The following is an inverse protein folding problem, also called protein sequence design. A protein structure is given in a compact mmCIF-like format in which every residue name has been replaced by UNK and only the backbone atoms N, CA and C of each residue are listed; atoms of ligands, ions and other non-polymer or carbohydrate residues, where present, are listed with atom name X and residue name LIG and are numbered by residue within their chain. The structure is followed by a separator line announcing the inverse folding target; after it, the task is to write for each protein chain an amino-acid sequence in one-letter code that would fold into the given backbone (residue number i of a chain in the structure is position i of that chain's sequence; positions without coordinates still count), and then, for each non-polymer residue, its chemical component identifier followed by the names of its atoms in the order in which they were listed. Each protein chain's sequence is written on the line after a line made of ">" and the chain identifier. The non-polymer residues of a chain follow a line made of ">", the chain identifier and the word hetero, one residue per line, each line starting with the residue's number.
data_IF_462594928630
#
_entry.id   IF_462594928630
#
_cell.length_a   1.000
_cell.length_b   1.000
_cell.length_c   1.000
_cell.angle_alpha   90.00
_cell.angle_beta   90.00
_cell.angle_gamma   90.00
#
_symmetry.space_group_name_H-M   'P 1'
#
loop_
_entity.id
_entity.type
_entity.pdbx_description
1 polymer ?
#
# COMPACT_ATOMS: atom_id res chain seq x y z
N UNK A 1 3.68 -19.26 4.34
CA UNK A 1 4.81 -18.70 3.28
C UNK A 1 5.14 -17.25 3.63
N UNK A 2 6.46 -16.93 3.99
CA UNK A 2 6.98 -15.53 3.91
C UNK A 2 7.97 -14.85 2.71
N UNK A 3 6.96 -13.84 2.12
CA UNK A 3 7.60 -13.55 1.38
C UNK A 3 8.94 -12.79 1.15
N UNK A 4 9.82 -13.12 0.56
CA UNK A 4 11.56 -12.88 0.74
C UNK A 4 11.29 -11.53 -0.12
N UNK A 5 10.88 -10.41 0.95
CA UNK A 5 11.25 -8.82 0.33
C UNK A 5 12.82 -8.48 0.41
N UNK A 6 13.08 -7.95 -0.84
CA UNK A 6 14.01 -7.04 -1.12
C UNK A 6 14.21 -5.47 -0.21
N UNK A 7 15.42 -5.53 0.53
CA UNK A 7 15.52 -4.77 1.44
C UNK A 7 16.51 -3.83 1.60
N UNK A 8 17.39 -3.83 0.49
CA UNK A 8 18.68 -2.51 0.25
C UNK A 8 18.57 -1.89 -1.23
N UNK A 9 18.92 -1.24 -0.31
CA UNK A 9 18.86 0.51 -1.56
C UNK A 9 17.72 1.42 -1.71
N UNK A 10 16.42 0.43 -0.91
CA UNK A 10 15.25 1.27 -0.98
C UNK A 10 14.91 2.50 -0.17
N UNK A 11 14.47 3.87 -1.14
CA UNK A 11 14.23 4.92 -0.68
C UNK A 11 13.51 4.93 0.61
N UNK A 12 12.86 4.28 0.98
CA UNK A 12 11.13 4.32 1.70
C UNK A 12 11.86 2.97 2.59
N UNK A 13 12.27 3.25 4.41
CA UNK A 13 12.32 2.31 4.91
C UNK A 13 10.72 1.83 5.24
N UNK A 14 10.60 0.18 4.94
CA UNK A 14 9.27 -0.63 4.90
C UNK A 14 9.52 -1.35 6.55
N UNK A 15 9.08 -0.95 7.21
CA UNK A 15 9.10 -1.69 8.73
C UNK A 15 8.68 -2.78 8.68
N UNK A 16 9.22 -3.81 10.23
CA UNK A 16 9.35 -5.49 9.89
C UNK A 16 7.49 -5.32 10.35
N UNK A 17 6.70 -4.95 10.61
CA UNK A 17 5.44 -5.20 10.80
C UNK A 17 4.64 -4.75 9.47
N UNK A 18 5.13 -4.25 8.73
CA UNK A 18 3.94 -4.08 7.76
C UNK A 18 4.15 -5.19 6.53
N UNK A 19 6.00 -5.97 6.58
CA UNK A 19 6.34 -6.81 6.14
C UNK A 19 5.80 -8.21 6.78
N UNK A 20 5.66 -8.41 7.78
CA UNK A 20 4.92 -9.39 8.12
C UNK A 20 3.64 -9.48 7.72
N UNK A 21 2.90 -8.65 7.75
CA UNK A 21 1.36 -8.26 7.38
C UNK A 21 1.11 -8.65 6.16
N UNK A 22 1.72 -8.11 5.20
CA UNK A 22 1.83 -8.85 3.93
C UNK A 22 2.42 -9.96 3.72
N UNK A 23 2.88 -10.85 4.58
CA UNK A 23 3.22 -12.46 4.26
C UNK A 23 2.17 -13.16 4.80
N UNK A 24 1.55 -12.59 5.81
CA UNK A 24 0.43 -13.09 6.75
C UNK A 24 -0.71 -13.21 5.54
N UNK A 25 -1.02 -12.01 4.91
CA UNK A 25 -2.19 -11.90 3.62
C UNK A 25 -1.91 -12.85 2.69
N UNK A 26 -0.84 -12.99 2.00
CA UNK A 26 -0.51 -13.66 1.10
C UNK A 26 -0.66 -15.43 1.38
N UNK A 27 -0.40 -15.48 2.91
CA UNK A 27 -0.45 -16.91 3.25
C UNK A 27 -1.90 -17.18 3.74
N UNK A 28 -2.94 -16.07 3.59
CA UNK A 28 -4.25 -16.64 3.61
C UNK A 28 -4.76 -17.06 2.23
N UNK A 29 -4.20 -16.86 1.42
CA UNK A 29 -4.35 -17.34 -0.51
C UNK A 29 -3.89 -18.83 -0.75
N UNK A 30 -4.47 -19.06 -1.81
CA UNK A 30 -3.91 -20.38 -2.33
C UNK A 30 -2.41 -19.82 -4.09
N UNK A 31 -2.48 -18.86 -3.98
CA UNK A 31 -1.31 -17.83 -5.09
C UNK A 31 -0.32 -18.90 -5.08
N UNK A 32 0.14 -19.44 -5.46
CA UNK A 32 1.93 -20.41 -6.12
C UNK A 32 2.44 -18.86 -6.06
N UNK A 33 3.19 -18.51 -5.05
CA UNK A 33 4.31 -17.52 -5.07
C UNK A 33 5.23 -17.83 -6.33
N UNK A 34 5.46 -18.82 -6.59
CA UNK A 34 6.81 -19.15 -7.54
C UNK A 34 5.91 -19.07 -8.84
N UNK A 35 4.64 -18.70 -9.57
CA UNK A 35 4.28 -18.87 -10.75
C UNK A 35 3.91 -16.55 -10.71
N UNK A 36 3.66 -16.18 -9.82
CA UNK A 36 3.59 -14.64 -9.84
C UNK A 36 4.77 -14.03 -9.99
N UNK A 37 4.39 -12.99 -10.85
CA UNK A 37 5.81 -12.04 -11.03
C UNK A 37 4.99 -10.63 -10.64
N UNK A 38 3.94 -10.67 -10.32
CA UNK A 38 3.36 -9.37 -9.12
C UNK A 38 2.39 -9.99 -8.41
N UNK A 39 2.43 -9.39 -7.06
CA UNK A 39 1.25 -9.39 -6.01
C UNK A 39 0.59 -8.03 -5.64
N UNK A 40 -0.82 -7.91 -5.51
CA UNK A 40 -1.30 -6.56 -5.52
C UNK A 40 -2.50 -6.88 -3.99
N UNK A 41 -2.19 -6.12 -2.90
CA UNK A 41 -3.06 -6.57 -2.05
C UNK A 41 -3.75 -5.05 -1.93
N UNK A 42 -5.29 -5.36 -1.85
CA UNK A 42 -6.24 -4.48 -1.80
C UNK A 42 -6.89 -4.36 -0.15
N UNK A 43 -6.71 -3.10 0.59
CA UNK A 43 -7.53 -2.84 1.37
C UNK A 43 -8.41 -2.02 1.54
N UNK A 44 -9.33 -2.19 2.06
CA UNK A 44 -11.13 -1.48 2.12
C UNK A 44 -11.77 -1.61 2.91
N UNK A 45 -11.93 -0.53 3.27
CA UNK A 45 -12.96 -0.29 4.87
C UNK A 45 -14.49 -0.44 3.93
N UNK A 46 -15.20 -1.40 4.56
CA UNK A 46 -16.68 -1.77 3.63
C UNK A 46 -17.55 0.16 3.63
N UNK A 47 -17.32 0.72 5.06
CA UNK A 47 -17.63 1.90 5.13
C UNK A 47 -17.64 2.87 4.69
N UNK A 48 -16.54 2.80 3.66
CA UNK A 48 -15.62 4.04 3.55
C UNK A 48 -16.54 4.81 2.34
N UNK A 49 -17.00 5.52 2.36
CA UNK A 49 -18.07 6.47 1.37
C UNK A 49 -17.19 7.95 1.54
N UNK A 50 -17.73 8.40 0.37
CA UNK A 50 -17.43 9.84 0.40
C UNK A 50 -18.14 11.31 1.07
N UNK A 51 -19.42 10.40 1.77
CA UNK A 51 -20.17 11.84 2.45
C UNK A 51 -20.18 10.92 3.49
N UNK A 52 -20.02 9.55 4.28
CA UNK A 52 -19.27 9.35 5.80
C UNK A 52 -17.95 9.07 5.69
N UNK A 53 -17.23 9.24 5.46
CA UNK A 53 -15.53 9.22 5.29
C UNK A 53 -15.38 7.29 5.45
N UNK A 54 -14.21 7.51 6.14
CA UNK A 54 -14.43 6.13 7.09
C UNK A 54 -12.54 6.02 6.76
N UNK A 55 -11.93 4.44 6.63
CA UNK A 55 -10.69 4.28 6.69
C UNK A 55 -10.13 4.19 4.88
N UNK A 56 -9.36 5.14 4.71
CA UNK A 56 -8.98 4.95 3.18
C UNK A 56 -8.49 3.78 2.67
N UNK A 57 -9.22 3.62 1.05
CA UNK A 57 -8.44 2.45 0.44
C UNK A 57 -6.26 2.39 0.67
N UNK A 58 -6.40 0.96 0.93
CA UNK A 58 -4.94 1.13 0.54
C UNK A 58 -4.53 0.26 -0.35
N UNK A 59 -3.89 0.45 -2.38
CA UNK A 59 -3.21 -1.08 -3.15
C UNK A 59 -1.38 -0.67 -2.36
N UNK A 60 -1.18 -2.16 -2.02
CA UNK A 60 0.17 -2.07 -2.15
C UNK A 60 0.62 -3.64 -3.07
N UNK A 61 1.53 -2.64 -4.34
CA UNK A 61 2.01 -3.68 -4.89
C UNK A 61 3.33 -3.71 -5.24
N UNK A 62 3.75 -5.46 -5.38
CA UNK A 62 4.78 -6.15 -5.42
C UNK A 62 5.22 -6.64 -6.70
N UNK A 63 6.57 -6.65 -7.11
CA UNK A 63 7.03 -7.35 -8.44
C UNK A 63 7.96 -8.11 -8.17
N UNK A 64 8.00 -9.35 -8.79
CA UNK A 64 9.32 -9.75 -8.66
C UNK A 64 10.80 -9.14 -9.43
N UNK A 65 11.39 -9.29 -7.85
CA UNK A 65 12.64 -9.26 -8.56
C UNK A 65 13.81 -10.47 -8.80
N UNK A 66 14.93 -10.61 -8.75
CA UNK A 66 15.42 -12.28 -8.89
C UNK A 66 15.36 -13.48 -8.53
N UNK A 67 15.18 -13.16 -6.87
CA UNK A 67 15.12 -13.65 -5.88
C UNK A 67 14.24 -13.46 -4.66
N UNK A 68 13.85 -12.97 -5.32
CA UNK A 68 12.49 -11.01 -4.12
C UNK A 68 11.63 -11.09 -4.68
N UNK A 69 11.03 -10.19 -3.75
CA UNK A 69 10.03 -9.68 -3.86
C UNK A 69 10.07 -7.94 -3.48
N UNK A 70 9.63 -7.45 -4.51
CA UNK A 70 10.42 -5.45 -4.64
C UNK A 70 9.20 -5.03 -4.46
N UNK A 71 8.99 -3.52 -3.70
CA UNK A 71 7.76 -2.71 -3.88
C UNK A 71 7.85 -2.13 -5.08
N UNK A 72 6.41 -2.21 -6.09
CA UNK A 72 6.52 -1.71 -6.64
C UNK A 72 5.71 -0.34 -6.14
N UNK A 73 4.44 -0.15 -5.47
CA UNK A 73 4.11 0.90 -5.62
C UNK A 73 3.35 0.67 -3.82
N UNK A 74 2.90 1.67 -3.13
CA UNK A 74 2.15 1.81 -2.04
C UNK A 74 1.30 3.06 -2.52
N UNK A 75 -0.28 2.88 -2.78
CA UNK A 75 -0.91 4.13 -2.57
C UNK A 75 -2.38 3.80 -1.79
N UNK A 76 -2.51 5.33 -1.47
CA UNK A 76 -3.58 5.59 -0.38
C UNK A 76 -4.48 6.30 -0.97
N UNK A 77 -6.00 6.14 -1.17
CA UNK A 77 -6.80 7.00 -2.17
C UNK A 77 -8.04 7.62 -1.01
N UNK A 78 -8.30 7.96 -1.66
CA UNK A 78 -9.32 9.34 -0.99
C UNK A 78 -10.40 10.06 -1.83
N UNK A 79 -11.53 9.91 -1.49
CA UNK A 79 -12.49 10.52 -2.25
C UNK A 79 -12.41 12.01 -2.51
N UNK A 80 -12.56 12.64 -4.09
CA UNK A 80 -12.40 14.01 -3.88
C UNK A 80 -13.35 14.56 -4.82
N UNK A 81 -13.99 15.89 -4.13
CA UNK A 81 -15.54 16.59 -5.13
C UNK A 81 -16.57 16.37 -3.75
N UNK A 82 -17.29 16.74 -4.28
CA UNK A 82 -18.55 16.65 -3.47
C UNK A 82 -20.13 15.59 -3.83
N UNK A 83 -20.25 14.90 -3.25
CA UNK A 83 -21.42 14.28 -3.49
C UNK A 83 -21.16 13.23 -4.67
N UNK A 84 -22.11 13.79 -5.79
CA UNK A 84 -22.34 12.74 -6.76
C UNK A 84 -20.73 12.81 -7.97
N UNK A 85 -20.43 14.13 -7.49
CA UNK A 85 -19.28 14.33 -8.48
C UNK A 85 -18.19 13.88 -7.91
N UNK A 86 -17.85 13.46 -6.57
CA UNK A 86 -16.61 12.65 -5.94
C UNK A 86 -16.36 11.67 -6.27
N UNK A 87 -14.78 11.62 -6.70
CA UNK A 87 -14.30 10.64 -7.64
C UNK A 87 -13.17 10.27 -6.60
N UNK A 88 -12.78 8.55 -6.66
CA UNK A 88 -11.88 8.17 -5.56
C UNK A 88 -10.15 8.41 -6.61
N UNK A 89 -9.27 8.86 -5.53
CA UNK A 89 -8.15 9.67 -6.03
C UNK A 89 -6.90 8.87 -5.64
N UNK A 90 -5.76 9.26 -5.84
CA UNK A 90 -4.97 8.94 -4.84
C UNK A 90 -4.44 10.42 -4.16
N UNK A 91 -4.56 9.86 -2.99
CA UNK A 91 -4.34 10.88 -1.70
C UNK A 91 -2.76 10.96 -1.38
N UNK A 92 -2.63 10.00 -1.37
CA UNK A 92 -0.67 9.67 -1.05
C UNK A 92 -0.02 8.76 -2.13
N UNK A 93 0.79 8.85 -2.68
CA UNK A 93 1.16 7.94 -3.85
C UNK A 93 3.22 7.63 -3.71
N UNK A 94 3.55 6.60 -3.74
CA UNK A 94 4.64 6.53 -3.15
C UNK A 94 4.90 5.17 -3.75
N UNK A 95 5.46 5.25 -5.13
CA UNK A 95 6.48 4.72 -6.45
C UNK A 95 7.61 4.79 -5.56
N UNK A 96 7.84 3.04 -5.34
CA UNK A 96 9.33 2.76 -5.25
C UNK A 96 10.09 2.74 -6.36
N UNK A 97 9.86 2.31 -7.39
CA UNK A 97 10.50 1.93 -8.85
C UNK A 97 11.14 3.01 -9.65
N UNK A 98 10.35 3.79 -9.38
CA UNK A 98 10.73 5.32 -9.77
C UNK A 98 11.41 6.57 -9.08
N UNK A 99 10.59 6.38 -7.63
CA UNK A 99 11.60 6.90 -6.33
C UNK A 99 10.62 8.32 -6.50
N UNK A 100 9.63 8.59 -7.28
CA UNK A 100 8.75 9.55 -6.93
C UNK A 100 7.39 9.63 -5.94
N UNK A 101 7.15 10.32 -5.67
CA UNK A 101 6.54 10.51 -4.52
C UNK A 101 5.54 11.39 -4.16
N UNK A 102 4.17 11.53 -4.19
CA UNK A 102 3.15 12.27 -4.19
C UNK A 102 1.88 12.14 -3.22
N UNK A 103 1.24 13.91 -2.59
CA UNK A 103 0.81 13.97 -1.97
C UNK A 103 -0.49 14.49 -2.84
N UNK A 104 -1.53 14.60 -2.86
CA UNK A 104 -2.68 15.19 -3.13
C UNK A 104 -2.34 16.55 -2.67
N UNK A 105 -2.68 17.74 -3.81
CA UNK A 105 -2.88 18.84 -3.15
C UNK A 105 -1.28 19.79 -2.61
N UNK A 106 -0.77 18.49 -2.62
CA UNK A 106 0.83 19.50 -2.42
C UNK A 106 1.72 19.39 -3.80
N UNK A 107 1.69 17.93 -4.24
CA UNK A 107 2.34 17.65 -5.18
C UNK A 107 3.61 17.04 -4.99
N UNK A 108 4.30 16.67 -5.77
CA UNK A 108 5.80 15.78 -5.60
C UNK A 108 6.53 16.22 -4.10
N UNK A 109 7.02 15.08 -3.19
CA UNK A 109 7.39 15.46 -2.10
C UNK A 109 9.06 15.08 -2.51
N UNK A 110 9.74 15.77 -1.80
CA UNK A 110 11.14 15.38 -1.70
C UNK A 110 11.16 14.31 -0.71
N UNK A 111 12.59 13.41 -1.01
CA UNK A 111 12.91 12.02 -0.05
C UNK A 111 12.61 12.32 0.93
N UNK A 112 13.07 13.19 1.83
CA UNK A 112 13.08 13.57 3.24
C UNK A 112 11.56 13.62 3.56
N UNK A 113 10.55 14.19 3.12
CA UNK A 113 8.88 14.27 3.41
C UNK A 113 8.74 13.06 3.22
N UNK A 114 8.84 12.54 2.10
CA UNK A 114 8.48 11.36 1.92
C UNK A 114 8.99 10.27 2.62
N UNK A 115 9.98 10.27 3.48
CA UNK A 115 10.44 9.82 4.25
C UNK A 115 9.32 9.66 5.82
N UNK A 116 9.36 10.73 6.00
CA UNK A 116 8.81 11.10 7.53
C UNK A 116 7.38 11.15 7.24
N UNK A 117 6.89 11.37 5.79
CA UNK A 117 5.46 11.02 5.78
C UNK A 117 5.27 9.22 5.78
N UNK A 118 5.83 8.59 4.71
CA UNK A 118 5.89 7.32 4.69
C UNK A 118 5.84 6.08 6.08
N UNK A 119 6.35 7.11 7.21
CA UNK A 119 6.83 6.53 8.26
C UNK A 119 5.52 6.81 9.62
N UNK A 120 4.81 7.90 9.20
CA UNK A 120 3.84 8.32 9.91
C UNK A 120 2.46 7.05 9.34
N UNK A 121 2.56 7.02 7.78
CA UNK A 121 1.52 6.55 7.04
C UNK A 121 1.26 4.90 7.49
N UNK A 122 2.63 4.41 7.75
CA UNK A 122 2.82 2.85 7.41
C UNK A 122 2.58 2.18 9.36
N UNK A 123 3.04 3.52 10.52
CA UNK A 123 2.25 3.28 11.92
C UNK A 123 0.69 3.25 12.12
N UNK A 124 -0.15 4.16 11.14
CA UNK A 124 -1.17 4.14 10.95
C UNK A 124 -2.14 3.77 10.01
N UNK A 125 -1.52 2.87 9.39
CA UNK A 125 -1.92 1.87 8.06
C UNK A 125 -1.93 0.24 9.24
N UNK A 126 -1.06 0.23 10.08
CA UNK A 126 -1.08 -0.95 10.44
C UNK A 126 -1.78 -1.14 11.97
N UNK A 127 -2.37 -0.02 12.29
CA UNK A 127 -2.77 0.64 13.53
C UNK A 127 -4.18 0.08 12.88
N UNK A 128 -4.60 0.54 12.08
CA UNK A 128 -6.24 0.08 11.37
C UNK A 128 -6.63 -1.23 10.60
N UNK A 129 -5.20 -1.88 10.44
CA UNK A 129 -5.03 -3.26 9.62
C UNK A 129 -5.63 -3.91 11.54
N UNK A 130 -5.07 -3.51 12.38
CA UNK A 130 -5.06 -4.39 13.66
C UNK A 130 -6.35 -4.28 14.24
N UNK A 131 -7.07 -3.00 13.88
CA UNK A 131 -8.42 -2.64 14.44
C UNK A 131 -9.08 -3.42 13.64
N UNK A 132 -8.96 -4.61 12.71
CA UNK A 132 -9.62 -5.07 11.71
C UNK A 132 -10.88 -3.85 10.63
N UNK A 133 -9.96 -2.79 10.42
CA UNK A 133 -10.92 -1.65 9.37
C UNK A 133 -11.33 -2.59 7.84
N UNK A 134 -10.35 -2.97 7.69
CA UNK A 134 -10.47 -3.84 5.96
C UNK A 134 -10.83 -5.17 5.51
N UNK A 135 -11.32 -5.01 4.96
CA UNK A 135 -11.75 -6.08 3.74
C UNK A 135 -10.27 -6.79 2.83
N UNK A 136 -10.23 -7.35 3.05
CA UNK A 136 -8.48 -7.76 2.74
C UNK A 136 -8.57 -8.96 1.13
N UNK A 137 -8.23 -8.43 0.06
CA UNK A 137 -7.77 -9.06 -1.42
C UNK A 137 -6.42 -9.11 -1.17
N UNK A 138 -6.21 -10.40 -2.07
CA UNK A 138 -4.68 -10.52 -2.71
C UNK A 138 -4.86 -11.33 -3.84
N UNK A 139 -4.17 -10.46 -5.07
CA UNK A 139 -4.11 -10.95 -6.14
C UNK A 139 -2.98 -11.21 -6.66
N UNK A 140 -2.41 -12.52 -7.29
CA UNK A 140 -1.43 -12.64 -8.46
C UNK A 140 -2.02 -12.44 -9.33
N UNK A 141 -1.12 -12.23 -10.64
CA UNK A 141 -1.03 -12.39 -12.12
C UNK A 141 -0.91 -14.13 -12.86
#
# INVERSE_FOLDING_TARGET
>A
MTIPFHRDGISLPVCQALLALLSQEAERTDLDLGRCTQLTFNFRNPGYSAEQGGVHPVEIRLVRGLDDWLFDYVTDFSYQGLGQDAELCKELDFNFLDGEHTMLGWGPLRLAEARELFDIWQSNFIAYYRLECFSITVSGD
#
